data_IF_791691845132
#
_entry.id   IF_791691845132
#
_cell.length_a   1.000
_cell.length_b   1.000
_cell.length_c   1.000
_cell.angle_alpha   90.00
_cell.angle_beta   90.00
_cell.angle_gamma   90.00
#
_symmetry.space_group_name_H-M   'P 1'
#
loop_
_entity.id
_entity.type
_entity.pdbx_description
1 polymer ?
#
# COMPACT_ATOMS: atom_id res chain seq x y z
N UNK A 1 -20.73 -16.56 -10.09
CA UNK A 1 -19.83 -16.10 -9.25
C UNK A 1 -19.25 -15.14 -9.84
N UNK A 2 -18.44 -13.88 -9.21
CA UNK A 2 -17.87 -12.35 -9.34
C UNK A 2 -16.85 -13.05 -9.33
N UNK A 3 -15.85 -11.96 -9.80
CA UNK A 3 -14.32 -11.73 -9.43
C UNK A 3 -14.09 -11.72 -7.55
N UNK A 4 -13.08 -12.52 -7.26
CA UNK A 4 -12.61 -12.68 -5.77
C UNK A 4 -11.85 -11.40 -5.74
N UNK A 5 -11.94 -10.76 -4.96
CA UNK A 5 -11.39 -9.25 -4.27
C UNK A 5 -9.55 -10.17 -3.51
N UNK A 6 -8.71 -9.51 -3.99
CA UNK A 6 -7.42 -10.12 -3.28
C UNK A 6 -7.59 -9.66 -1.66
N UNK A 7 -8.08 -8.86 -1.23
CA UNK A 7 -8.18 -8.57 0.14
C UNK A 7 -9.09 -9.63 1.02
N UNK A 8 -10.22 -10.08 0.20
CA UNK A 8 -10.66 -11.06 1.15
C UNK A 8 -10.14 -12.73 0.91
N UNK A 9 -8.53 -13.07 0.36
CA UNK A 9 -8.25 -14.08 0.38
C UNK A 9 -7.30 -13.95 1.51
N UNK A 10 -7.20 -14.77 2.26
CA UNK A 10 -5.98 -15.21 3.24
C UNK A 10 -5.33 -15.88 3.45
N UNK A 11 -4.57 -16.15 4.46
CA UNK A 11 -3.63 -17.79 4.50
C UNK A 11 -4.86 -18.96 5.06
N UNK A 12 -5.82 -18.73 5.25
CA UNK A 12 -6.32 -19.76 5.98
C UNK A 12 -8.17 -19.40 5.93
N UNK A 13 -8.82 -17.99 5.18
CA UNK A 13 -9.75 -17.86 5.03
C UNK A 13 -9.95 -17.31 3.59
N UNK A 14 -11.32 -17.13 3.15
CA UNK A 14 -11.64 -16.48 1.45
C UNK A 14 -13.18 -15.44 2.10
N UNK A 15 -13.40 -14.97 1.46
CA UNK A 15 -14.62 -14.51 1.12
C UNK A 15 -15.02 -14.28 -0.41
N UNK A 16 -16.37 -15.26 -0.91
CA UNK A 16 -16.81 -15.38 -2.09
C UNK A 16 -18.34 -14.26 -2.10
N UNK A 17 -18.38 -13.31 -3.51
CA UNK A 17 -19.37 -12.73 -3.53
C UNK A 17 -20.31 -13.33 -4.92
N UNK A 18 -21.34 -13.02 -5.02
CA UNK A 18 -21.66 -13.82 -6.06
C UNK A 18 -23.33 -13.11 -5.88
N UNK A 19 -23.92 -12.53 -7.13
CA UNK A 19 -25.48 -11.75 -7.38
C UNK A 19 -26.00 -12.97 -6.75
N UNK A 20 -27.10 -12.40 -5.16
CA UNK A 20 -28.55 -12.63 -5.16
C UNK A 20 -29.21 -12.85 -6.17
N UNK A 21 -29.76 -14.58 -6.04
CA UNK A 21 -30.19 -15.03 -6.75
C UNK A 21 -31.22 -16.24 -6.17
N UNK A 22 -32.67 -16.23 -6.48
CA UNK A 22 -33.23 -17.04 -5.69
C UNK A 22 -33.44 -19.02 -6.23
N UNK A 23 -33.28 -19.26 -5.32
CA UNK A 23 -33.18 -21.11 -5.05
C UNK A 23 -31.83 -21.49 -5.37
N UNK A 24 -30.38 -20.72 -5.41
CA UNK A 24 -28.73 -21.06 -4.57
C UNK A 24 -29.34 -21.69 -3.36
N UNK A 25 -28.05 -22.64 -3.75
CA UNK A 25 -27.95 -23.92 -2.13
C UNK A 25 -26.83 -24.02 -1.76
N UNK A 26 -25.96 -24.16 -2.38
CA UNK A 26 -24.77 -24.43 -2.10
C UNK A 26 -23.00 -23.98 -2.99
N UNK A 27 -21.91 -23.94 -2.68
CA UNK A 27 -20.67 -23.75 -3.00
C UNK A 27 -20.36 -25.20 -3.08
N UNK A 28 -19.68 -25.90 -3.91
CA UNK A 28 -18.64 -27.04 -3.66
C UNK A 28 -17.46 -26.61 -3.99
N UNK A 29 -16.73 -26.35 -2.90
CA UNK A 29 -15.61 -25.61 -2.82
C UNK A 29 -14.17 -27.20 -2.88
N UNK A 30 -13.47 -26.82 -4.03
CA UNK A 30 -12.27 -28.21 -4.16
C UNK A 30 -11.13 -27.91 -4.46
N UNK A 31 -10.32 -28.13 -3.33
CA UNK A 31 -8.85 -27.93 -2.96
C UNK A 31 -8.08 -28.41 -4.40
N UNK A 32 -7.04 -28.02 -5.01
CA UNK A 32 -5.87 -28.61 -5.66
C UNK A 32 -5.85 -30.02 -5.51
N UNK A 33 -5.60 -30.21 -4.31
CA UNK A 33 -5.32 -31.50 -3.33
C UNK A 33 -5.94 -31.59 -2.87
N UNK A 34 -6.93 -32.85 -2.53
CA UNK A 34 -7.79 -32.92 -1.16
C UNK A 34 -9.54 -33.39 -1.83
N UNK A 35 -9.81 -33.40 -1.27
CA UNK A 35 -11.74 -33.84 -1.27
C UNK A 35 -12.18 -32.72 -1.56
N UNK A 36 -13.50 -32.54 -2.69
CA UNK A 36 -14.15 -31.79 -2.26
C UNK A 36 -15.26 -31.35 -1.47
N UNK A 37 -15.91 -30.34 -1.09
CA UNK A 37 -16.64 -30.45 0.47
C UNK A 37 -17.48 -29.35 -0.29
N UNK A 38 -18.71 -29.85 -0.46
CA UNK A 38 -20.03 -29.43 -0.05
C UNK A 38 -20.29 -28.17 0.92
N UNK A 39 -20.69 -26.49 0.71
CA UNK A 39 -20.99 -26.13 1.73
C UNK A 39 -22.16 -25.50 1.46
N UNK A 40 -22.99 -25.85 2.15
CA UNK A 40 -24.70 -25.02 2.15
C UNK A 40 -24.81 -23.84 2.35
N UNK A 41 -25.58 -23.22 1.10
CA UNK A 41 -25.44 -21.72 1.19
C UNK A 41 -26.64 -21.50 2.42
N UNK A 42 -26.82 -20.60 3.55
CA UNK A 42 -27.94 -20.22 4.66
C UNK A 42 -28.39 -18.69 3.98
N UNK A 43 -29.58 -18.30 4.41
CA UNK A 43 -30.52 -17.58 3.65
C UNK A 43 -29.76 -15.96 4.21
N UNK A 44 -28.88 -16.03 4.96
CA UNK A 44 -28.11 -14.81 4.82
C UNK A 44 -26.93 -14.72 4.19
N UNK A 45 -26.19 -15.78 3.12
CA UNK A 45 -25.19 -16.03 2.07
C UNK A 45 -26.14 -15.20 1.13
N UNK A 46 -27.49 -16.03 0.97
CA UNK A 46 -27.88 -15.88 -0.77
C UNK A 46 -28.38 -14.24 -0.57
N UNK A 47 -29.15 -13.68 0.92
CA UNK A 47 -29.62 -12.58 0.50
C UNK A 47 -28.57 -11.21 0.31
N UNK A 48 -26.97 -11.91 0.98
CA UNK A 48 -26.32 -10.73 1.19
C UNK A 48 -25.02 -10.79 -0.46
N UNK A 49 -25.22 -12.02 -0.44
CA UNK A 49 -24.09 -12.73 -2.13
C UNK A 49 -22.99 -12.74 -1.68
N UNK A 50 -23.07 -13.55 -0.37
CA UNK A 50 -21.26 -13.62 0.49
C UNK A 50 -21.11 -15.11 0.84
N UNK A 51 -20.45 -15.97 1.06
CA UNK A 51 -19.69 -16.66 1.69
C UNK A 51 -18.60 -16.43 2.36
N UNK A 52 -18.12 -16.77 3.45
CA UNK A 52 -16.99 -17.01 4.30
C UNK A 52 -17.13 -17.80 4.78
N UNK A 53 -15.48 -18.42 4.06
CA UNK A 53 -14.76 -19.66 4.58
C UNK A 53 -13.67 -19.24 5.60
N UNK A 54 -13.59 -20.28 6.94
CA UNK A 54 -12.60 -19.97 7.61
C UNK A 54 -11.52 -21.11 8.07
N UNK A 55 -11.40 -22.10 7.67
CA UNK A 55 -10.44 -22.99 7.72
C UNK A 55 -9.97 -23.73 6.99
N UNK A 56 -9.49 -22.85 5.35
CA UNK A 56 -8.77 -23.10 4.27
C UNK A 56 -7.33 -23.76 4.79
N UNK A 57 -6.39 -24.24 3.79
CA UNK A 57 -5.30 -24.89 4.44
C UNK A 57 -4.72 -23.56 2.97
N UNK A 58 -3.34 -23.23 3.79
CA UNK A 58 -2.88 -21.63 3.15
C UNK A 58 -1.84 -22.45 2.32
N UNK A 59 -1.36 -21.39 1.14
CA UNK A 59 -0.95 -21.77 0.07
C UNK A 59 -1.65 -23.06 -0.89
N UNK A 60 -2.85 -23.03 -0.97
CA UNK A 60 -3.57 -24.41 -1.52
C UNK A 60 -4.67 -23.18 -2.83
N UNK A 61 -4.33 -23.85 -3.93
CA UNK A 61 -5.59 -23.44 -5.20
C UNK A 61 -6.80 -23.98 -5.15
N UNK A 62 -8.15 -23.28 -4.43
CA UNK A 62 -9.05 -23.93 -4.72
C UNK A 62 -10.10 -23.52 -6.19
N UNK A 63 -10.99 -24.20 -6.32
CA UNK A 63 -11.85 -24.29 -7.52
C UNK A 63 -13.16 -23.91 -6.62
N UNK A 64 -13.71 -23.03 -6.61
CA UNK A 64 -15.40 -22.65 -6.24
C UNK A 64 -16.50 -22.70 -7.05
N UNK A 65 -17.78 -23.83 -7.21
CA UNK A 65 -18.59 -23.82 -8.14
C UNK A 65 -20.14 -23.69 -7.31
N UNK A 66 -20.38 -22.76 -7.65
CA UNK A 66 -22.01 -22.27 -6.87
C UNK A 66 -23.02 -23.04 -7.85
N UNK A 67 -24.32 -23.31 -6.71
CA UNK A 67 -25.03 -24.14 -7.29
C UNK A 67 -26.70 -23.73 -7.31
N UNK A 68 -27.56 -24.07 -7.85
CA UNK A 68 -28.82 -23.70 -7.68
C UNK A 68 -29.46 -25.04 -8.07
N UNK A 69 -29.76 -26.14 -6.39
CA UNK A 69 -29.82 -27.46 -6.68
C UNK A 69 -29.04 -28.09 -7.42
N UNK A 70 -28.98 -28.92 -8.95
CA UNK A 70 -28.42 -29.62 -9.32
C UNK A 70 -27.63 -28.39 -10.90
N UNK A 71 -28.26 -27.50 -10.59
CA UNK A 71 -27.85 -26.59 -12.02
C UNK A 71 -26.91 -25.30 -11.42
N UNK A 72 -25.68 -25.55 -11.97
CA UNK A 72 -24.07 -24.74 -11.94
C UNK A 72 -24.51 -23.16 -12.12
N UNK A 73 -24.47 -22.31 -11.28
CA UNK A 73 -24.56 -21.20 -11.52
C UNK A 73 -23.04 -19.89 -11.67
N UNK A 74 -21.67 -20.41 -11.64
CA UNK A 74 -20.68 -19.97 -11.58
C UNK A 74 -19.84 -20.20 -11.37
N UNK A 75 -18.45 -20.24 -11.92
CA UNK A 75 -17.32 -21.17 -10.90
C UNK A 75 -16.40 -19.80 -11.42
N UNK A 76 -15.37 -19.94 -10.44
CA UNK A 76 -13.98 -19.62 -9.79
C UNK A 76 -12.73 -19.79 -9.44
N UNK A 77 -11.77 -19.39 -9.71
CA UNK A 77 -10.60 -20.06 -8.64
C UNK A 77 -9.95 -19.16 -7.92
N UNK A 78 -9.24 -19.91 -7.01
CA UNK A 78 -8.57 -18.57 -5.94
C UNK A 78 -7.27 -19.16 -5.37
N UNK A 79 -6.48 -18.84 -4.97
CA UNK A 79 -5.13 -18.97 -4.18
C UNK A 79 -5.03 -18.70 -2.84
N UNK A 80 -4.99 -19.47 -2.03
CA UNK A 80 -4.99 -18.93 -0.18
C UNK A 80 -3.28 -18.57 -0.03
N UNK A 81 -3.55 -17.56 0.52
CA UNK A 81 -1.83 -17.00 0.51
C UNK A 81 -1.07 -18.07 1.29
N UNK A 82 -0.07 -18.41 0.55
CA UNK A 82 1.32 -18.87 1.73
C UNK A 82 1.58 -18.87 3.15
N UNK A 83 1.49 -19.61 3.92
CA UNK A 83 1.54 -19.09 5.19
C UNK A 83 3.03 -18.16 5.84
N UNK A 84 2.69 -17.52 6.83
CA UNK A 84 3.60 -16.47 6.82
C UNK A 84 4.68 -17.06 8.00
N UNK A 85 5.76 -17.32 8.78
CA UNK A 85 6.72 -17.59 9.03
C UNK A 85 7.32 -16.34 9.68
N UNK A 86 6.36 -15.56 11.24
CA UNK A 86 7.18 -14.50 12.00
C UNK A 86 8.46 -14.96 12.14
N UNK A 87 9.20 -13.93 12.57
CA UNK A 87 10.33 -13.64 13.30
C UNK A 87 9.56 -13.37 14.81
N UNK A 88 9.27 -12.60 14.93
CA UNK A 88 8.34 -12.40 16.48
C UNK A 88 6.68 -12.03 16.28
N UNK A 89 6.04 -12.30 17.28
CA UNK A 89 4.56 -11.99 17.25
C UNK A 89 4.60 -10.81 18.48
N UNK A 90 3.71 -9.99 18.03
CA UNK A 90 3.94 -8.68 19.23
C UNK A 90 2.45 -8.87 19.86
N UNK A 91 1.75 -8.32 20.96
CA UNK A 91 0.58 -8.01 21.39
C UNK A 91 1.28 -6.86 21.65
N UNK A 92 -0.32 -6.11 21.96
CA UNK A 92 -0.88 -4.41 22.51
C UNK A 92 0.11 -4.58 23.67
N UNK A 93 0.84 -3.30 24.12
CA UNK A 93 1.85 -2.91 24.65
C UNK A 93 3.17 -3.68 24.55
N UNK A 94 3.39 -4.42 24.03
CA UNK A 94 4.65 -4.73 23.56
C UNK A 94 5.30 -3.81 22.77
N UNK A 95 6.77 -3.62 23.21
CA UNK A 95 7.60 -2.55 22.31
C UNK A 95 7.78 -2.78 21.31
N UNK A 96 7.19 -2.51 20.05
CA UNK A 96 7.22 -2.17 18.56
C UNK A 96 8.30 -1.72 18.20
N UNK A 97 9.01 -0.14 18.55
CA UNK A 97 9.87 -0.06 18.57
C UNK A 97 11.32 -0.56 18.42
N UNK A 98 11.17 -1.36 19.59
CA UNK A 98 12.95 -2.08 20.34
C UNK A 98 12.63 -3.41 18.97
N UNK A 99 11.35 -3.81 18.98
CA UNK A 99 11.41 -5.02 17.99
C UNK A 99 12.23 -4.66 16.59
N UNK A 100 11.99 -3.51 15.99
CA UNK A 100 11.92 -2.82 14.56
C UNK A 100 13.73 -2.58 15.04
N UNK A 101 14.05 -2.00 15.83
CA UNK A 101 15.62 -1.83 15.88
C UNK A 101 16.19 -2.73 16.17
N UNK A 102 15.95 -4.23 17.06
CA UNK A 102 16.53 -5.40 17.05
C UNK A 102 16.44 -6.41 16.08
N UNK A 103 15.59 -5.93 14.72
CA UNK A 103 15.67 -6.61 13.92
C UNK A 103 16.60 -7.21 13.20
N UNK A 104 16.53 -8.53 12.50
CA UNK A 104 17.97 -8.84 11.48
C UNK A 104 17.36 -8.81 10.62
N UNK A 105 18.15 -8.66 9.62
CA UNK A 105 17.94 -8.47 7.91
C UNK A 105 16.75 -9.10 7.07
N UNK A 106 15.84 -8.66 6.79
CA UNK A 106 14.77 -9.75 6.49
C UNK A 106 13.75 -10.32 7.35
N UNK A 107 13.88 -10.13 8.63
CA UNK A 107 12.34 -9.87 9.67
C UNK A 107 11.27 -10.15 9.72
N UNK A 108 10.54 -10.54 9.69
CA UNK A 108 9.17 -10.69 9.71
C UNK A 108 8.28 -10.26 11.15
N UNK A 109 7.47 -8.84 11.52
CA UNK A 109 7.60 -8.60 12.59
C UNK A 109 6.03 -9.03 12.14
N UNK A 110 5.53 -9.62 13.46
CA UNK A 110 3.59 -9.83 13.14
C UNK A 110 2.84 -9.22 14.46
N UNK A 111 1.92 -8.22 13.96
CA UNK A 111 1.35 -7.87 14.88
C UNK A 111 0.31 -8.40 15.10
N UNK A 112 -0.21 -9.28 16.28
CA UNK A 112 -1.86 -9.32 16.71
C UNK A 112 -2.32 -8.19 16.84
N UNK A 113 -4.06 -8.20 16.78
CA UNK A 113 -5.08 -6.95 16.73
C UNK A 113 -4.97 -6.37 18.23
N UNK A 114 -5.20 -4.90 17.83
CA UNK A 114 -4.81 -3.58 18.94
C UNK A 114 -4.15 -2.81 18.20
N UNK A 115 -3.77 -1.95 19.42
CA UNK A 115 -3.13 -0.52 19.15
C UNK A 115 -1.57 -0.77 19.82
N UNK A 116 -0.69 -0.27 18.43
CA UNK A 116 0.81 -0.15 18.95
C UNK A 116 1.40 1.62 18.51
N UNK A 117 2.27 1.95 19.44
CA UNK A 117 2.73 3.16 19.23
C UNK A 117 4.05 3.33 18.84
N UNK A 118 4.64 3.99 17.62
CA UNK A 118 5.81 4.65 17.71
C UNK A 118 5.93 6.02 18.00
N UNK A 119 6.06 6.62 18.86
CA UNK A 119 6.09 7.42 19.42
C UNK A 119 7.49 8.71 19.23
N UNK A 120 8.34 7.97 18.74
CA UNK A 120 9.69 9.01 18.21
C UNK A 120 9.66 8.66 16.39
N UNK A 121 10.26 9.03 15.80
CA UNK A 121 11.07 9.03 14.62
C UNK A 121 11.47 7.44 14.80
N UNK A 122 11.00 6.06 14.07
CA UNK A 122 11.53 4.91 13.73
C UNK A 122 12.72 4.31 12.72
N UNK A 123 13.77 3.70 13.11
CA UNK A 123 14.24 3.86 12.33
C UNK A 123 14.89 2.08 11.85
N UNK A 124 14.52 2.09 10.15
CA UNK A 124 14.90 0.40 9.76
C UNK A 124 16.23 0.97 9.04
N UNK A 125 17.46 0.82 9.88
CA UNK A 125 18.73 1.03 9.11
C UNK A 125 19.35 -0.11 8.68
N UNK A 126 19.71 0.50 7.22
CA UNK A 126 20.79 -0.86 6.59
C UNK A 126 20.38 -2.53 6.40
N UNK A 127 18.62 -2.41 6.80
CA UNK A 127 17.99 -3.94 6.67
C UNK A 127 16.37 -3.41 5.91
N UNK A 128 16.00 -4.39 5.09
CA UNK A 128 14.83 -5.27 4.65
C UNK A 128 14.52 -5.71 5.70
N UNK A 129 12.71 -5.28 6.22
CA UNK A 129 12.01 -5.73 7.28
C UNK A 129 10.60 -6.12 6.91
N UNK A 130 9.80 -6.67 7.09
CA UNK A 130 8.38 -6.88 7.01
C UNK A 130 7.24 -6.37 8.12
N UNK A 131 6.59 -5.47 8.60
CA UNK A 131 5.81 -5.77 9.47
C UNK A 131 4.08 -5.47 9.02
N UNK A 132 3.49 -7.19 9.63
CA UNK A 132 2.14 -7.24 9.08
C UNK A 132 1.31 -7.88 10.37
N UNK A 133 0.13 -7.04 10.00
CA UNK A 133 -0.77 -7.67 10.77
C UNK A 133 -1.09 -8.86 10.58
N UNK A 134 -1.45 -9.59 12.07
CA UNK A 134 -1.83 -11.44 11.81
C UNK A 134 -2.51 -11.43 11.07
N UNK A 135 -3.86 -10.75 11.97
CA UNK A 135 -5.34 -10.73 10.99
C UNK A 135 -5.51 -10.55 9.75
N UNK A 136 -4.52 -9.96 9.19
CA UNK A 136 -4.26 -8.91 7.60
C UNK A 136 -5.63 -8.33 7.68
N UNK A 137 -6.25 -7.57 8.76
CA UNK A 137 -7.24 -6.65 8.66
C UNK A 137 -6.90 -5.14 9.44
N UNK A 138 -6.30 -3.94 8.10
CA UNK A 138 -6.19 -2.90 9.02
C UNK A 138 -7.09 -2.19 9.57
N UNK A 139 -8.54 -2.69 9.94
CA UNK A 139 -9.75 -2.15 10.69
C UNK A 139 -9.28 -2.35 12.38
N UNK A 140 -8.35 -3.54 12.44
CA UNK A 140 -8.27 -4.18 13.81
C UNK A 140 -6.73 -4.47 14.39
N UNK A 141 -5.97 -3.62 13.48
CA UNK A 141 -4.62 -3.49 13.98
C UNK A 141 -4.02 -2.35 13.55
N UNK A 142 -3.85 -1.55 14.55
CA UNK A 142 -3.58 -0.23 14.19
C UNK A 142 -1.93 0.52 14.97
N UNK A 143 -1.44 1.40 14.55
CA UNK A 143 -0.12 1.62 14.74
C UNK A 143 -0.14 3.38 14.62
N UNK A 144 -0.28 3.94 15.74
CA UNK A 144 -0.16 5.77 15.95
C UNK A 144 1.50 5.83 15.59
N UNK A 145 1.84 6.54 14.99
CA UNK A 145 3.38 6.82 14.39
C UNK A 145 4.21 8.46 14.00
N UNK A 146 5.16 8.58 14.78
CA UNK A 146 5.42 9.73 14.37
C UNK A 146 6.00 9.90 12.87
N UNK A 147 6.57 8.86 12.37
CA UNK A 147 7.76 8.58 11.23
C UNK A 147 8.15 7.22 10.96
N UNK A 148 8.19 6.76 10.17
CA UNK A 148 9.26 5.85 9.42
C UNK A 148 10.77 5.96 8.75
N UNK A 149 11.41 6.35 9.46
CA UNK A 149 13.13 6.30 8.96
C UNK A 149 13.32 5.00 7.92
N UNK A 150 13.77 5.09 6.88
CA UNK A 150 13.90 3.86 5.78
C UNK A 150 15.70 4.85 5.58
N UNK A 151 16.96 4.53 6.42
CA UNK A 151 17.68 4.66 6.79
C UNK A 151 19.19 3.54 6.30
N UNK A 152 20.14 4.67 5.18
CA UNK A 152 20.83 3.95 4.52
C UNK A 152 20.83 2.95 3.41
N UNK A 153 21.67 2.16 3.11
CA UNK A 153 21.95 0.92 2.04
C UNK A 153 21.81 0.11 2.62
N UNK A 154 20.42 -0.68 1.66
CA UNK A 154 20.06 -2.08 1.95
C UNK A 154 18.56 -1.72 2.83
N UNK A 155 18.51 -0.55 3.10
CA UNK A 155 17.23 -0.45 4.01
C UNK A 155 16.09 -0.29 2.95
N UNK A 156 14.78 -0.88 3.74
CA UNK A 156 13.74 -0.87 2.93
C UNK A 156 12.53 -1.78 3.81
N UNK A 157 11.42 -1.45 3.11
CA UNK A 157 10.10 -2.13 4.40
C UNK A 157 9.13 -2.65 3.68
N UNK A 158 8.38 -3.67 4.16
CA UNK A 158 6.66 -4.33 3.40
C UNK A 158 6.16 -3.83 4.73
N UNK A 159 5.29 -3.29 4.47
CA UNK A 159 3.83 -3.27 5.47
C UNK A 159 2.90 -3.58 4.90
N UNK A 160 2.67 -4.20 5.78
CA UNK A 160 0.37 -4.95 5.17
C UNK A 160 -0.15 -5.37 6.52
N UNK A 161 -1.48 -4.61 5.86
CA UNK A 161 -2.84 -5.17 6.82
C UNK A 161 -2.91 -4.42 8.06
N UNK A 162 -1.99 -3.04 8.10
CA UNK A 162 -2.26 -2.16 9.40
C UNK A 162 -2.95 -1.00 8.95
N UNK A 163 -3.31 -0.42 9.66
CA UNK A 163 -3.74 1.02 9.97
C UNK A 163 -2.29 1.94 10.65
N UNK A 164 -2.34 2.78 9.61
CA UNK A 164 -1.48 3.37 10.12
C UNK A 164 -1.96 5.40 10.22
N UNK A 165 -1.82 5.61 11.73
CA UNK A 165 -2.20 7.20 12.40
C UNK A 165 -1.31 7.88 12.13
N UNK A 166 -1.07 8.90 11.79
CA UNK A 166 0.32 9.96 11.87
C UNK A 166 -0.08 11.28 13.02
N UNK A 167 -1.63 11.27 12.87
CA UNK A 167 -1.91 12.51 14.02
C UNK A 167 -1.55 12.69 15.10
N UNK A 168 -1.85 11.72 16.31
CA UNK A 168 -1.54 11.35 17.51
C UNK A 168 0.21 12.07 17.78
N UNK A 169 1.19 11.23 16.74
CA UNK A 169 2.34 11.44 16.73
C UNK A 169 2.70 13.05 15.83
N UNK A 170 1.26 13.91 15.26
CA UNK A 170 2.24 15.25 14.28
C UNK A 170 2.80 14.73 13.40
N UNK A 171 2.67 13.44 12.66
CA UNK A 171 3.65 13.26 11.78
C UNK A 171 3.90 14.34 10.79
N UNK A 172 5.49 14.58 9.89
CA UNK A 172 5.21 15.11 8.91
C UNK A 172 5.11 14.29 7.76
N UNK A 173 5.70 13.12 7.78
CA UNK A 173 6.05 12.02 6.27
C UNK A 173 5.22 10.55 6.94
N UNK A 174 4.45 10.09 6.27
CA UNK A 174 5.22 8.22 6.43
C UNK A 174 6.37 7.54 6.70
N UNK A 175 6.56 7.74 4.95
CA UNK A 175 7.77 7.30 4.72
C UNK A 175 8.65 8.27 4.83
N UNK A 176 10.26 8.46 5.41
CA UNK A 176 11.07 9.14 5.07
C UNK A 176 12.85 8.53 4.53
N UNK A 177 13.19 9.18 3.82
CA UNK A 177 14.18 8.06 3.40
C UNK A 177 15.31 9.35 3.76
N UNK A 178 16.93 8.92 4.78
CA UNK A 178 17.61 9.11 5.21
C UNK A 178 19.04 8.12 4.67
N UNK A 179 19.79 9.10 4.93
CA UNK A 179 21.15 8.41 4.23
C UNK A 179 22.16 7.40 5.51
N UNK A 180 21.57 8.80 6.88
CA UNK A 180 22.11 8.39 8.21
C UNK A 180 21.46 8.99 9.28
N UNK A 181 21.37 8.57 10.52
CA UNK A 181 20.66 9.67 11.22
C UNK A 181 21.96 11.10 11.54
N UNK A 182 23.51 10.50 11.55
CA UNK A 182 24.50 11.93 12.20
C UNK A 182 24.38 12.65 10.60
N UNK A 183 24.25 11.84 9.06
CA UNK A 183 23.92 12.94 8.27
C UNK A 183 23.24 12.29 7.36
N UNK A 184 21.76 13.31 7.25
CA UNK A 184 20.81 12.56 6.43
C UNK A 184 20.68 12.91 5.09
N UNK A 185 21.34 13.41 4.88
CA UNK A 185 21.79 13.16 3.50
C UNK A 185 22.91 12.67 2.62
N UNK A 186 23.62 11.85 3.06
CA UNK A 186 24.46 10.86 2.92
C UNK A 186 24.12 9.65 1.94
N UNK A 187 24.71 9.47 1.02
CA UNK A 187 24.17 8.99 -0.30
C UNK A 187 23.66 7.16 0.29
N UNK A 188 23.01 6.75 -0.40
CA UNK A 188 22.22 5.55 0.04
C UNK A 188 21.06 4.88 -0.99
N UNK A 189 21.85 3.46 -1.30
CA UNK A 189 20.23 2.83 -2.57
C UNK A 189 19.90 1.79 -1.21
N UNK A 190 18.74 2.39 -1.52
CA UNK A 190 17.44 1.62 -0.74
C UNK A 190 17.06 0.13 -1.33
N UNK A 191 16.51 -0.87 -0.96
CA UNK A 191 15.67 -1.81 -1.15
C UNK A 191 14.39 -0.82 -1.55
N UNK A 192 13.32 -2.17 -1.75
CA UNK A 192 11.63 -1.85 -1.81
C UNK A 192 11.09 -1.51 -0.47
N UNK A 193 10.37 -0.05 -1.02
CA UNK A 193 9.17 -0.08 -0.12
C UNK A 193 7.78 -0.44 -0.66
N UNK A 194 7.33 -1.49 0.32
CA UNK A 194 6.08 -1.68 -0.05
C UNK A 194 4.75 -1.77 0.77
N UNK A 195 3.75 -0.88 0.87
CA UNK A 195 2.69 -0.45 1.37
C UNK A 195 1.23 -1.32 1.15
N UNK A 196 0.91 -2.58 1.57
CA UNK A 196 0.22 -3.39 1.02
C UNK A 196 -0.88 -3.43 1.93
N UNK A 197 -2.24 -3.39 1.82
CA UNK A 197 -3.57 -3.85 2.04
C UNK A 197 -3.68 -2.76 3.86
N UNK A 198 -3.51 -1.60 3.40
CA UNK A 198 -3.53 -0.46 4.55
C UNK A 198 -3.89 0.23 4.50
N UNK A 199 -4.24 1.04 5.88
CA UNK A 199 -4.73 2.64 5.81
C UNK A 199 -4.27 3.40 6.10
N UNK A 200 -3.34 4.22 5.90
CA UNK A 200 -2.35 5.25 5.97
C UNK A 200 -2.81 6.53 5.68
N UNK A 201 -2.75 7.33 7.10
CA UNK A 201 -3.47 8.54 7.08
C UNK A 201 -2.55 9.94 8.30
N UNK A 202 -2.72 10.87 8.15
CA UNK A 202 -2.54 12.04 9.37
C UNK A 202 -1.13 12.80 9.05
N UNK A 203 -0.35 12.56 8.33
CA UNK A 203 0.76 13.08 7.97
C UNK A 203 0.69 14.67 7.06
N UNK A 204 1.73 15.42 7.74
CA UNK A 204 1.05 16.97 7.44
C UNK A 204 2.26 17.31 6.10
N UNK A 205 2.52 16.52 5.86
CA UNK A 205 3.64 16.63 4.32
C UNK A 205 3.47 16.25 3.02
N UNK A 206 3.62 14.81 3.38
CA UNK A 206 3.66 14.31 2.21
C UNK A 206 3.39 12.69 2.60
N UNK A 207 2.57 11.89 1.69
CA UNK A 207 3.28 10.43 1.96
C UNK A 207 4.47 9.82 1.75
N UNK A 208 5.28 10.01 0.97
CA UNK A 208 6.86 9.53 0.94
C UNK A 208 7.45 10.68 0.60
N UNK A 209 8.93 10.84 1.62
CA UNK A 209 10.14 11.80 1.28
C UNK A 209 10.98 11.32 0.45
N UNK A 210 11.79 11.50 -0.71
CA UNK A 210 12.80 10.89 -0.78
C UNK A 210 13.82 12.09 -1.69
N UNK A 211 14.00 13.26 -0.89
CA UNK A 211 14.91 14.48 -1.44
C UNK A 211 15.91 14.42 -0.56
N UNK A 212 16.18 13.90 0.46
CA UNK A 212 16.91 14.23 1.16
C UNK A 212 18.66 14.23 0.93
N UNK A 213 18.67 12.98 -0.13
CA UNK A 213 20.23 13.40 -0.52
C UNK A 213 20.94 14.43 -1.00
N UNK A 214 22.08 14.76 -0.36
CA UNK A 214 23.02 15.77 -0.32
C UNK A 214 22.98 16.65 -2.48
N UNK A 215 23.90 15.50 -2.97
CA UNK A 215 23.90 15.63 -4.40
C UNK A 215 23.01 14.77 -5.15
N UNK A 216 22.07 15.31 -6.41
CA UNK A 216 21.45 14.51 -7.08
C UNK A 216 21.76 12.73 -6.94
N UNK A 217 20.37 12.10 -7.48
CA UNK A 217 21.24 10.72 -7.41
C UNK A 217 21.77 10.09 -5.91
N UNK A 218 22.27 10.56 -5.14
CA UNK A 218 22.59 10.27 -3.84
C UNK A 218 21.89 9.23 -3.23
N UNK A 219 20.57 9.36 -3.40
CA UNK A 219 19.27 8.39 -3.04
C UNK A 219 19.16 7.35 -4.00
N UNK A 220 19.08 6.35 -4.06
CA UNK A 220 18.54 5.46 -5.32
C UNK A 220 17.59 4.10 -4.58
N UNK A 221 16.76 3.94 -5.31
CA UNK A 221 15.37 2.74 -5.11
C UNK A 221 14.82 1.90 -6.16
N UNK A 222 14.82 0.61 -5.94
CA UNK A 222 14.64 0.07 -7.23
C UNK A 222 12.70 0.32 -7.13
N UNK A 223 11.91 0.10 -6.11
CA UNK A 223 10.84 0.14 -6.13
C UNK A 223 9.96 0.82 -4.91
N UNK A 224 8.96 1.29 -5.23
CA UNK A 224 7.63 1.66 -4.37
C UNK A 224 6.54 0.99 -5.29
N UNK A 225 5.91 0.29 -4.02
CA UNK A 225 4.76 -0.04 -4.50
C UNK A 225 3.71 0.23 -3.38
N UNK A 226 2.46 0.96 -3.85
CA UNK A 226 1.31 1.13 -2.61
C UNK A 226 0.11 -0.02 -3.25
N UNK A 227 -0.16 -0.35 -2.80
CA UNK A 227 -1.43 -1.69 -3.23
C UNK A 227 -2.52 -2.32 -2.11
N UNK A 228 -4.06 -2.25 -2.85
CA UNK A 228 -5.04 -2.46 -2.08
C UNK A 228 -5.32 -1.48 -0.83
N UNK A 229 -4.92 -0.16 -0.82
CA UNK A 229 -4.48 0.48 0.29
C UNK A 229 -5.41 2.07 0.01
N UNK A 230 -6.25 2.32 1.22
CA UNK A 230 -6.69 3.38 1.29
C UNK A 230 -5.32 4.30 2.07
N UNK A 231 -5.30 5.46 1.34
CA UNK A 231 -4.32 7.08 2.06
C UNK A 231 -4.92 7.89 2.11
N UNK A 232 -5.12 8.65 3.19
CA UNK A 232 -5.98 10.33 2.77
C UNK A 232 -5.04 10.94 4.13
N UNK A 233 -5.81 12.07 4.39
CA UNK A 233 -5.52 13.26 4.76
C UNK A 233 -3.98 13.38 5.14
N UNK A 234 -3.14 13.59 3.71
CA UNK A 234 -1.90 13.46 3.18
C UNK A 234 -1.57 15.44 2.78
N UNK A 235 -0.37 15.72 3.50
CA UNK A 235 -0.14 17.10 3.11
C UNK A 235 -0.98 18.45 3.32
N UNK A 236 -1.79 18.11 4.73
CA UNK A 236 -2.08 19.93 5.23
C UNK A 236 -3.31 20.11 3.68
N UNK A 237 -4.41 19.17 3.56
CA UNK A 237 -5.83 19.58 2.56
C UNK A 237 -5.28 20.00 1.19
N UNK A 238 -3.82 19.88 0.74
CA UNK A 238 -4.02 20.31 -0.59
C UNK A 238 -2.66 21.63 -0.29
N UNK A 239 -2.40 21.80 0.82
CA UNK A 239 -1.63 23.09 1.31
C UNK A 239 0.12 22.98 1.19
N UNK A 240 0.54 21.56 2.07
CA UNK A 240 2.06 21.44 1.75
C UNK A 240 2.87 21.35 0.80
N UNK A 241 4.13 22.11 0.52
CA UNK A 241 4.79 22.19 -0.27
C UNK A 241 5.36 21.18 -0.89
N UNK A 242 5.23 20.11 -0.03
CA UNK A 242 5.74 18.20 -0.69
C UNK A 242 4.31 17.99 -1.87
N UNK A 243 5.10 17.16 -2.17
CA UNK A 243 3.96 16.34 -3.12
C UNK A 243 3.50 14.82 -2.20
N UNK A 244 2.60 14.19 -2.67
CA UNK A 244 2.15 13.16 -1.65
C UNK A 244 3.21 12.27 -2.09
N UNK A 245 4.27 11.85 -3.35
CA UNK A 245 5.37 11.01 -3.67
C UNK A 245 6.16 11.86 -3.78
N UNK A 246 7.19 12.78 -3.36
CA UNK A 246 8.07 13.60 -3.28
C UNK A 246 9.61 13.05 -3.52
N UNK A 247 9.93 12.86 -4.67
CA UNK A 247 10.43 12.19 -5.40
C UNK A 247 11.89 12.90 -6.10
N UNK A 248 12.20 14.14 -5.58
CA UNK A 248 12.88 15.02 -6.27
C UNK A 248 14.59 14.40 -5.58
N UNK A 249 15.40 14.53 -6.38
CA UNK A 249 16.80 13.97 -6.59
C UNK A 249 17.11 12.78 -6.39
N UNK A 250 16.01 11.78 -6.36
CA UNK A 250 15.81 10.56 -5.93
C UNK A 250 15.86 9.43 -7.23
N UNK A 251 16.93 8.75 -7.77
CA UNK A 251 16.66 7.99 -8.72
C UNK A 251 16.10 6.55 -8.22
N UNK A 252 14.98 6.15 -9.48
CA UNK A 252 13.68 5.05 -9.22
C UNK A 252 13.54 4.16 -10.09
N UNK A 253 13.52 3.23 -9.89
CA UNK A 253 12.98 2.67 -11.39
C UNK A 253 11.81 2.53 -11.49
N UNK A 254 10.47 2.29 -10.42
CA UNK A 254 9.32 1.76 -10.42
C UNK A 254 8.55 2.94 -9.67
N UNK A 255 7.65 3.39 -9.71
CA UNK A 255 6.51 3.77 -8.74
C UNK A 255 5.40 3.27 -9.06
N UNK A 256 4.99 2.36 -8.11
CA UNK A 256 3.13 1.58 -8.71
C UNK A 256 2.43 1.83 -7.75
N UNK A 257 1.21 2.01 -8.39
CA UNK A 257 0.25 2.08 -7.51
C UNK A 257 -1.25 1.30 -8.11
N UNK A 258 -1.74 0.34 -7.34
CA UNK A 258 -2.98 -0.35 -7.73
C UNK A 258 -4.00 -0.51 -6.58
N UNK A 259 -5.17 -0.73 -7.07
CA UNK A 259 -6.33 -1.23 -6.64
C UNK A 259 -6.70 -0.37 -5.42
N UNK A 260 -5.92 1.17 -5.14
CA UNK A 260 -5.85 1.49 -3.90
C UNK A 260 -6.95 3.31 -4.12
N UNK A 261 -7.32 3.71 -2.61
CA UNK A 261 -7.66 4.95 -2.95
C UNK A 261 -7.01 6.18 -2.14
N UNK A 262 -7.05 6.81 -2.91
CA UNK A 262 -6.44 8.13 -1.83
C UNK A 262 -6.96 9.22 -2.17
N UNK A 263 -7.27 10.05 -1.11
CA UNK A 263 -8.67 10.95 -0.77
C UNK A 263 -8.09 12.43 0.36
N UNK A 264 -8.32 13.51 0.07
CA UNK A 264 -7.51 14.58 0.69
C UNK A 264 -5.75 14.68 0.74
N UNK A 265 -5.36 14.04 -0.29
CA UNK A 265 -3.75 13.97 -0.54
C UNK A 265 -3.52 14.82 -1.13
N UNK A 266 -2.26 15.68 -1.04
CA UNK A 266 -1.77 16.87 -2.25
C UNK A 266 -0.60 17.78 -1.58
N UNK A 267 -0.45 18.85 -2.26
CA UNK A 267 -1.11 19.13 -3.22
C UNK A 267 -0.37 18.87 -4.61
N UNK A 268 0.04 17.83 -5.17
CA UNK A 268 0.14 17.04 -6.39
C UNK A 268 0.31 16.00 -5.99
N UNK A 269 0.16 14.80 -6.77
CA UNK A 269 0.54 13.66 -6.81
C UNK A 269 2.02 12.97 -6.65
N UNK A 270 2.77 13.16 -7.45
CA UNK A 270 4.31 12.41 -7.75
C UNK A 270 5.20 13.66 -8.97
N UNK A 271 5.98 14.29 -7.82
CA UNK A 271 7.05 15.18 -8.38
C UNK A 271 8.61 14.42 -8.19
N UNK A 272 9.09 14.16 -9.55
CA UNK A 272 10.52 14.20 -10.05
C UNK A 272 11.09 14.83 -10.58
N UNK A 273 11.36 16.26 -9.95
CA UNK A 273 11.76 17.37 -11.11
C UNK A 273 13.25 17.96 -10.93
N UNK A 274 13.79 17.47 -10.27
CA UNK A 274 15.81 17.74 -9.87
C UNK A 274 16.53 17.08 -11.44
N UNK A 275 16.24 17.52 -12.70
CA UNK A 275 16.79 16.84 -13.37
C UNK A 275 18.20 16.25 -13.34
N UNK A 276 18.48 15.35 -13.75
CA UNK A 276 19.65 13.92 -14.02
C UNK A 276 19.35 13.27 -15.04
N UNK A 277 21.17 12.55 -15.48
CA UNK A 277 20.93 11.49 -16.42
C UNK A 277 20.89 10.65 -15.46
N UNK A 278 19.71 9.48 -15.41
CA UNK A 278 19.50 8.17 -14.71
C UNK A 278 20.23 6.60 -14.95
N UNK A 279 20.10 6.31 -14.38
CA UNK A 279 20.68 4.47 -14.99
C UNK A 279 19.25 3.86 -15.52
N UNK A 280 18.46 4.43 -15.11
CA UNK A 280 17.11 4.07 -15.69
C UNK A 280 16.30 4.64 -16.35
N UNK A 281 15.34 4.84 -17.44
CA UNK A 281 13.85 6.26 -17.03
C UNK A 281 12.97 5.44 -15.94
N UNK A 282 12.46 6.31 -15.20
CA UNK A 282 11.71 5.82 -14.18
C UNK A 282 10.03 5.33 -14.95
N UNK A 283 9.49 4.47 -14.18
CA UNK A 283 8.42 4.34 -14.57
C UNK A 283 6.92 4.67 -13.41
N UNK A 284 5.90 5.23 -13.61
CA UNK A 284 4.99 5.84 -12.90
C UNK A 284 3.92 5.30 -13.07
N UNK A 285 3.22 4.13 -12.48
CA UNK A 285 2.17 3.30 -12.96
C UNK A 285 0.82 3.14 -11.64
N UNK A 286 0.07 3.99 -12.14
CA UNK A 286 -1.39 3.97 -11.34
C UNK A 286 -2.43 3.15 -12.23
N UNK A 287 -2.87 2.26 -11.45
CA UNK A 287 -3.82 1.04 -11.96
C UNK A 287 -5.13 0.75 -11.27
N UNK A 288 -6.50 0.97 -11.42
CA UNK A 288 -7.52 0.31 -10.54
C UNK A 288 -8.23 1.07 -9.25
N UNK A 289 -7.94 2.41 -9.43
CA UNK A 289 -7.38 3.25 -8.22
C UNK A 289 -8.42 4.64 -8.47
N UNK A 290 -8.34 5.09 -7.57
CA UNK A 290 -8.91 6.10 -7.08
C UNK A 290 -8.62 7.30 -6.10
N UNK A 291 -8.34 8.89 -7.02
CA UNK A 291 -7.87 9.37 -5.84
C UNK A 291 -8.81 11.09 -5.84
N UNK A 292 -9.36 11.31 -5.35
CA UNK A 292 -10.60 12.57 -4.56
C UNK A 292 -10.15 13.39 -3.57
N UNK A 293 -10.22 14.77 -4.37
CA UNK A 293 -9.86 15.31 -3.56
C UNK A 293 -8.33 15.61 -3.21
N UNK A 294 -7.72 16.34 -4.54
CA UNK A 294 -6.51 16.44 -4.27
C UNK A 294 -5.48 17.55 -5.46
N UNK A 295 -4.77 17.99 -4.77
CA UNK A 295 -4.43 18.86 -5.98
C UNK A 295 -4.15 20.61 -5.27
N UNK A 296 -3.25 21.15 -5.34
CA UNK A 296 -3.42 22.83 -4.66
C UNK A 296 -2.02 23.40 -4.86
N UNK A 297 -1.91 24.46 -4.03
CA UNK A 297 -0.71 24.99 -3.86
C UNK A 297 0.03 25.28 -5.50
N UNK A 298 -0.61 25.61 -6.27
CA UNK A 298 0.08 26.11 -7.85
C UNK A 298 0.97 25.18 -8.20
N UNK A 299 1.09 23.67 -7.73
CA UNK A 299 1.38 22.72 -7.84
C UNK A 299 0.80 21.72 -9.61
N UNK A 300 1.84 21.15 -10.07
CA UNK A 300 1.05 19.98 -11.14
C UNK A 300 0.39 19.46 -10.78
N UNK A 301 -0.97 18.81 -10.81
CA UNK A 301 -1.69 18.20 -9.61
C UNK A 301 -1.40 16.51 -9.66
N UNK A 302 -0.89 16.12 -11.05
CA UNK A 302 -0.34 14.74 -11.42
C UNK A 302 0.94 13.89 -11.22
N UNK A 303 1.78 15.14 -12.34
CA UNK A 303 2.71 14.72 -12.43
C UNK A 303 4.13 16.09 -12.71
N UNK A 304 4.99 16.12 -11.83
CA UNK A 304 6.22 17.27 -12.19
C UNK A 304 7.60 16.80 -12.26
N UNK A 305 7.92 16.15 -13.49
CA UNK A 305 9.31 15.71 -13.97
C UNK A 305 10.29 16.41 -14.66
N UNK A 306 9.70 17.55 -14.93
CA UNK A 306 10.53 19.00 -15.41
C UNK A 306 10.83 18.62 -16.62
N UNK A 307 11.80 18.11 -16.64
CA UNK A 307 12.93 17.91 -17.86
C UNK A 307 13.34 15.85 -17.97
N UNK A 308 12.80 15.61 -16.68
CA UNK A 308 13.56 14.80 -16.63
C UNK A 308 12.49 13.16 -17.73
N UNK A 309 13.04 12.70 -18.00
CA UNK A 309 12.25 11.37 -18.96
C UNK A 309 11.86 10.50 -17.78
N UNK A 310 10.33 9.84 -17.60
CA UNK A 310 9.43 9.29 -17.11
C UNK A 310 8.40 8.58 -18.04
N UNK A 311 7.90 7.30 -17.73
CA UNK A 311 6.97 6.94 -17.85
C UNK A 311 6.05 6.97 -17.48
N UNK A 312 4.85 7.63 -17.55
CA UNK A 312 3.63 7.99 -16.69
C UNK A 312 2.44 7.43 -17.07
N UNK A 313 1.94 6.14 -16.44
CA UNK A 313 0.54 5.75 -17.04
C UNK A 313 -0.47 5.99 -16.21
N UNK A 314 -1.76 6.19 -15.96
CA UNK A 314 -2.66 6.13 -15.54
C UNK A 314 -4.06 5.35 -16.42
N UNK A 315 -4.54 4.08 -15.93
CA UNK A 315 -5.22 3.25 -16.45
C UNK A 315 -6.25 2.89 -15.32
N UNK A 316 -7.24 2.78 -15.85
CA UNK A 316 -8.88 1.61 -15.31
C UNK A 316 -8.86 2.86 -13.92
N UNK A 317 -8.54 3.86 -13.49
CA UNK A 317 -8.74 4.88 -12.50
C UNK A 317 -9.46 6.29 -12.75
N UNK A 318 -10.00 6.46 -11.31
CA UNK A 318 -11.36 7.09 -11.12
C UNK A 318 -10.18 8.66 -10.76
N UNK A 319 -10.17 10.04 -11.29
CA UNK A 319 -10.14 10.93 -10.43
C UNK A 319 -10.85 11.98 -10.91
N UNK A 320 -11.35 12.51 -9.47
CA UNK A 320 -12.35 13.30 -9.07
C UNK A 320 -11.77 14.84 -8.31
N UNK A 321 -12.44 15.98 -7.95
CA UNK A 321 -12.28 17.30 -7.38
C UNK A 321 -11.21 17.52 -6.79
N UNK A 322 -10.62 18.29 -8.26
CA UNK A 322 -9.15 18.73 -8.22
C UNK A 322 -9.59 19.88 -8.69
N UNK A 323 -9.00 21.08 -8.58
CA UNK A 323 -8.47 21.25 -6.98
C UNK A 323 -9.27 21.44 -5.75
N UNK A 324 -8.60 20.36 -4.98
CA UNK A 324 -8.77 20.36 -3.20
C UNK A 324 -9.29 21.53 -2.61
N UNK A 325 -7.37 22.48 -3.27
CA UNK A 325 -7.51 23.58 -1.94
C UNK A 325 -6.73 24.32 -2.63
N UNK A 326 -6.91 25.83 -3.11
CA UNK A 326 -6.19 26.75 -3.63
C UNK A 326 -6.17 26.35 -5.49
N UNK A 327 -5.00 27.12 -5.71
CA UNK A 327 -5.33 26.99 -7.50
C UNK A 327 -3.74 25.50 -7.27
N UNK A 328 -4.32 25.14 -8.49
CA UNK A 328 -2.83 24.28 -9.65
C UNK A 328 -2.55 25.23 -10.49
N UNK A 329 -1.57 24.81 -11.28
CA UNK A 329 -0.93 24.78 -12.17
C UNK A 329 -2.25 24.00 -13.80
N UNK A 330 -2.03 25.31 -14.87
CA UNK A 330 -3.76 24.93 -16.04
C UNK A 330 -3.19 23.24 -16.38
N UNK A 331 -1.71 22.93 -16.58
CA UNK A 331 -1.56 21.83 -17.04
C UNK A 331 -1.67 20.99 -15.63
N UNK A 332 -1.74 19.60 -16.23
CA UNK A 332 -1.60 18.78 -14.85
C UNK A 332 -0.61 17.85 -14.69
N UNK A 333 0.47 18.04 -15.47
CA UNK A 333 1.44 17.63 -15.86
C UNK A 333 2.69 18.11 -16.54
N UNK A 334 3.92 18.64 -15.82
CA UNK A 334 4.98 18.95 -16.69
C UNK A 334 5.75 17.84 -16.85
N UNK A 335 6.09 17.97 -17.79
CA UNK A 335 7.13 16.77 -18.76
C UNK A 335 7.89 17.16 -20.23
N UNK A 336 9.06 17.01 -20.39
CA UNK A 336 9.24 17.69 -21.71
C UNK A 336 9.05 15.91 -22.87
N UNK A 337 8.19 14.68 -22.60
CA UNK A 337 7.73 14.00 -23.47
C UNK A 337 6.65 14.39 -24.62
N UNK A 338 6.54 14.25 -25.77
CA UNK A 338 5.20 14.04 -26.39
C UNK A 338 4.11 13.09 -25.79
N UNK A 339 3.47 14.07 -26.16
CA UNK A 339 1.61 13.20 -25.40
C UNK A 339 1.78 11.75 -26.32
#
# INVERSE_FOLDING_TARGET
>A
MSDIRDIEIKETTAKLYFTPTTGLTSIVLTPATGAAVTVALNASDVTLGVKAFTTLTAGTKYTAELFAGPKSKGITTFTTLAPTTYTVKLNPGDDLAAAIASAANGAIIGLNPGTYTLAAATFITQKTITIKSISGNPGDTKVNYKEIDVEGTGAGVTLSGIEFDGTAGASLYFINFIGSQAANGSAATFTNVVVDNCITHGSTTAFLRGDRGTAVRDFKITGITVNNSVVYDMGLNGSSAYYTFHLNKMQFANLNISKSTFYNAGPGLVTASTTYTGDVTPTVSITNSTFNGFGGNAKYALLDANANPINFTIANSILANTPKSGTVNAAAIRGTGAA
#
